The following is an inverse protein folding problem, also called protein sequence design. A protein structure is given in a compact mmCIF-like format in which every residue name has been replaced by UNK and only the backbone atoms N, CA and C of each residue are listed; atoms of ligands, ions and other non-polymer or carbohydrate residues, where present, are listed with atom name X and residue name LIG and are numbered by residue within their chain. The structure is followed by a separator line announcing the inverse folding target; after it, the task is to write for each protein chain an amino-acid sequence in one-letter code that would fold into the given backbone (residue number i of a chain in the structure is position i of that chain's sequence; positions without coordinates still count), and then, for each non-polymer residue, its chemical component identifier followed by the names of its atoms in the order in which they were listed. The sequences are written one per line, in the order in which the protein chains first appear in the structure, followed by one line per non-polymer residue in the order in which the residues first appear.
data_IF_247641799707
#
_entry.id   IF_247641799707
#
_cell.length_a   1.000
_cell.length_b   1.000
_cell.length_c   1.000
_cell.angle_alpha   90.00
_cell.angle_beta   90.00
_cell.angle_gamma   90.00
#
_symmetry.space_group_name_H-M   'P 1'
#
loop_
_entity.id
_entity.type
_entity.pdbx_description
1 polymer ?
#
# COMPACT_ATOMS: atom_id res chain seq x y z
N UNK A 1 -25.75 -15.19 13.98
CA UNK A 1 -25.87 -14.20 13.05
C UNK A 1 -26.37 -13.25 14.15
N UNK A 2 -25.35 -11.49 13.88
CA UNK A 2 -25.74 -10.69 14.34
C UNK A 2 -27.09 -10.16 14.24
N UNK A 3 -28.25 -10.12 15.16
CA UNK A 3 -29.46 -9.04 14.96
C UNK A 3 -29.71 -8.43 16.01
N UNK A 4 -30.26 -7.07 15.17
CA UNK A 4 -30.60 -5.79 16.09
C UNK A 4 -31.89 -4.94 15.42
N UNK A 5 -32.49 -4.92 16.36
CA UNK A 5 -33.70 -4.58 16.43
C UNK A 5 -33.99 -3.02 16.41
N UNK A 6 -34.70 -2.03 15.88
CA UNK A 6 -34.35 -0.72 16.06
C UNK A 6 -36.02 -0.15 15.84
N UNK A 7 -35.91 0.67 16.63
CA UNK A 7 -37.56 1.41 16.54
C UNK A 7 -37.72 2.38 15.73
N UNK A 8 -37.95 2.88 15.35
CA UNK A 8 -38.58 3.83 14.57
C UNK A 8 -39.79 4.47 14.45
N UNK A 9 -40.01 6.17 14.28
CA UNK A 9 -40.95 6.71 13.89
C UNK A 9 -41.19 6.86 12.95
N UNK A 10 -42.46 7.03 12.40
CA UNK A 10 -42.67 7.53 11.38
C UNK A 10 -41.80 8.63 10.37
N UNK A 11 -41.04 8.68 9.26
CA UNK A 11 -39.93 9.60 8.65
C UNK A 11 -38.75 9.30 9.25
N UNK A 12 -38.60 8.75 10.44
CA UNK A 12 -37.47 8.75 11.27
C UNK A 12 -36.26 7.67 10.44
N UNK A 13 -35.40 8.16 10.49
CA UNK A 13 -33.89 7.36 9.59
C UNK A 13 -33.20 7.50 10.90
N UNK A 14 -32.52 5.87 11.16
CA UNK A 14 -31.27 6.15 11.68
C UNK A 14 -30.28 4.80 11.15
N UNK A 15 -29.29 5.49 11.50
CA UNK A 15 -27.52 4.60 10.92
C UNK A 15 -27.90 3.67 12.10
N UNK A 16 -27.75 1.87 11.17
CA UNK A 16 -27.66 0.79 12.03
C UNK A 16 -25.93 0.41 11.58
N UNK A 17 -25.39 -0.28 12.76
CA UNK A 17 -23.89 -0.58 12.01
C UNK A 17 -23.75 -1.79 13.15
N UNK A 18 -23.14 -3.13 12.13
CA UNK A 18 -22.95 -4.15 11.97
C UNK A 18 -21.16 -4.44 11.82
N UNK A 19 -20.21 -4.99 13.02
CA UNK A 19 -19.21 -5.09 12.95
C UNK A 19 -19.29 -6.89 12.79
N UNK A 20 -18.07 -7.37 11.83
CA UNK A 20 -17.72 -8.98 11.32
C UNK A 20 -15.94 -8.35 11.13
N UNK A 21 -15.31 -9.20 11.77
CA UNK A 21 -13.78 -9.60 11.72
C UNK A 21 -13.56 -11.10 11.18
N UNK A 22 -13.65 -11.36 9.78
CA UNK A 22 -12.96 -12.32 8.26
C UNK A 22 -11.97 -12.87 8.83
N UNK A 23 -12.06 -14.29 9.61
CA UNK A 23 -10.73 -15.10 9.83
C UNK A 23 -10.23 -16.07 8.19
N UNK A 24 -11.21 -15.97 7.76
CA UNK A 24 -10.54 -16.30 6.38
C UNK A 24 -10.10 -15.69 5.22
N UNK A 25 -9.38 -15.75 4.27
CA UNK A 25 -9.09 -14.85 2.61
C UNK A 25 -10.23 -15.57 1.94
N UNK A 26 -10.74 -14.42 1.57
CA UNK A 26 -12.08 -14.63 0.34
C UNK A 26 -12.95 -13.62 0.31
N UNK A 27 -13.75 -13.77 -1.03
CA UNK A 27 -14.92 -12.65 -1.06
C UNK A 27 -16.09 -12.96 0.02
N UNK A 28 -16.30 -12.23 0.69
CA UNK A 28 -17.72 -12.12 1.53
C UNK A 28 -18.97 -11.45 0.91
N UNK A 29 -19.78 -12.48 0.89
CA UNK A 29 -21.24 -11.55 0.07
C UNK A 29 -21.30 -11.15 1.58
N UNK A 30 -22.47 -9.97 1.66
CA UNK A 30 -23.32 -9.37 2.87
C UNK A 30 -24.53 -9.18 2.76
N UNK A 31 -25.45 -9.53 3.13
CA UNK A 31 -27.28 -9.49 2.89
C UNK A 31 -27.33 -8.82 4.32
N UNK A 32 -28.46 -7.66 4.14
CA UNK A 32 -28.92 -7.15 5.28
C UNK A 32 -30.62 -6.55 5.15
N UNK A 33 -31.37 -7.73 5.32
CA UNK A 33 -32.52 -7.36 4.70
C UNK A 33 -33.32 -7.14 3.48
N UNK A 34 -32.53 -8.10 2.69
CA UNK A 34 -32.65 -8.07 1.28
C UNK A 34 -31.96 -7.43 0.38
N UNK A 35 -30.80 -5.61 0.94
CA UNK A 35 -29.88 -5.44 0.69
C UNK A 35 -28.46 -6.34 0.51
N UNK A 36 -27.74 -6.34 -0.32
CA UNK A 36 -26.67 -6.82 -0.51
C UNK A 36 -25.25 -6.34 -0.87
N UNK A 37 -24.38 -6.56 -0.99
CA UNK A 37 -23.14 -5.90 -1.06
C UNK A 37 -22.05 -7.41 -0.97
N UNK A 38 -20.57 -7.01 -0.95
CA UNK A 38 -19.64 -7.91 -1.11
C UNK A 38 -18.02 -7.06 -0.57
N UNK A 39 -17.43 -8.04 0.01
CA UNK A 39 -15.82 -7.45 0.38
C UNK A 39 -14.75 -8.46 0.44
N UNK A 40 -13.61 -8.59 0.20
CA UNK A 40 -12.47 -9.21 -0.15
C UNK A 40 -11.69 -9.66 1.00
N UNK A 41 -12.13 -10.42 2.15
CA UNK A 41 -10.72 -10.13 2.99
C UNK A 41 -9.65 -10.80 2.42
N UNK A 42 -8.38 -9.92 2.88
CA UNK A 42 -7.15 -10.22 2.89
C UNK A 42 -6.40 -10.73 4.63
N UNK A 43 -5.55 -11.41 4.25
CA UNK A 43 -4.62 -12.22 5.11
C UNK A 43 -4.20 -10.90 6.15
N UNK A 44 -4.66 -10.97 7.37
CA UNK A 44 -4.72 -9.96 8.16
C UNK A 44 -2.93 -9.85 8.56
N UNK A 45 -2.56 -8.88 8.25
CA UNK A 45 -1.10 -8.44 8.38
C UNK A 45 -0.32 -8.87 7.05
N UNK A 46 -0.70 -9.46 6.08
CA UNK A 46 -0.19 -9.21 4.29
C UNK A 46 0.38 -8.26 4.14
N UNK A 47 1.84 -8.32 3.80
CA UNK A 47 2.40 -7.12 3.21
C UNK A 47 1.79 -7.05 1.44
N UNK A 48 1.15 -5.58 1.34
CA UNK A 48 0.40 -5.64 -0.62
C UNK A 48 1.72 -5.09 -0.99
N UNK A 49 2.15 -5.53 -1.92
CA UNK A 49 2.90 -4.88 -3.19
C UNK A 49 1.86 -4.18 -3.91
N UNK A 50 2.50 -2.81 -4.53
CA UNK A 50 2.25 -1.87 -5.67
C UNK A 50 1.91 -2.54 -6.39
N UNK A 51 0.71 -1.99 -7.55
CA UNK A 51 0.36 -2.91 -8.71
C UNK A 51 0.77 -1.66 -10.29
N UNK A 52 1.48 -0.59 -9.99
CA UNK A 52 1.92 -0.11 -11.24
C UNK A 52 2.86 0.93 -10.64
N UNK A 53 3.49 2.08 -11.36
CA UNK A 53 4.64 3.42 -10.83
C UNK A 53 3.86 4.15 -11.84
N UNK A 54 4.60 5.52 -11.92
CA UNK A 54 4.66 6.92 -12.28
C UNK A 54 6.29 6.66 -12.45
N UNK A 55 6.63 7.12 -13.36
CA UNK A 55 8.11 8.05 -13.26
C UNK A 55 8.23 8.97 -14.36
N UNK A 56 8.16 10.18 -13.52
CA UNK A 56 7.54 11.41 -14.37
C UNK A 56 8.93 11.69 -14.47
N UNK A 57 10.02 11.93 -14.65
CA UNK A 57 11.52 12.10 -15.33
C UNK A 57 12.18 11.11 -15.82
N UNK A 58 11.79 9.93 -16.24
CA UNK A 58 11.68 8.91 -16.63
C UNK A 58 13.45 8.64 -16.93
N UNK A 59 13.76 8.54 -15.49
CA UNK A 59 15.46 8.08 -14.78
C UNK A 59 15.21 7.05 -14.08
N UNK A 60 14.29 6.69 -13.48
CA UNK A 60 14.12 5.29 -13.46
C UNK A 60 14.00 3.89 -14.47
N UNK A 61 14.94 2.85 -14.14
CA UNK A 61 14.70 1.49 -15.24
C UNK A 61 14.38 0.61 -14.30
N UNK A 62 14.08 -0.22 -15.24
CA UNK A 62 13.35 -1.62 -14.54
C UNK A 62 12.65 -1.74 -13.79
N UNK A 63 11.14 -0.16 -13.51
CA UNK A 63 10.54 0.03 -12.66
C UNK A 63 9.23 -0.89 -12.28
N UNK A 64 9.34 -2.37 -12.81
CA UNK A 64 8.76 -3.48 -12.42
C UNK A 64 9.28 -4.07 -11.78
N UNK A 65 10.34 -4.21 -11.38
CA UNK A 65 11.07 -4.41 -10.50
C UNK A 65 10.92 -3.94 -8.93
N UNK A 66 10.97 -2.76 -9.00
CA UNK A 66 10.42 -2.56 -7.71
C UNK A 66 9.63 -2.94 -6.78
N UNK A 67 8.44 -3.72 -7.85
CA UNK A 67 7.06 -4.58 -7.00
C UNK A 67 6.86 -5.68 -7.55
N UNK A 68 7.98 -6.26 -8.12
CA UNK A 68 7.64 -7.71 -8.84
C UNK A 68 7.27 -8.96 -7.82
N UNK A 69 7.64 -8.38 -6.44
CA UNK A 69 7.57 -9.35 -5.40
C UNK A 69 9.25 -10.09 -5.19
N UNK A 70 9.72 -10.37 -5.82
CA UNK A 70 11.10 -10.39 -6.20
C UNK A 70 12.36 -9.79 -5.50
N UNK A 71 12.30 -10.08 -4.35
CA UNK A 71 13.90 -9.23 -3.54
C UNK A 71 15.02 -9.24 -4.67
N UNK A 72 15.42 -10.14 -5.63
CA UNK A 72 16.87 -10.45 -6.13
C UNK A 72 16.97 -9.07 -7.27
N UNK A 73 15.89 -8.68 -7.59
CA UNK A 73 15.65 -7.86 -8.64
C UNK A 73 15.53 -6.37 -8.18
N UNK A 74 15.79 -5.22 -9.27
CA UNK A 74 15.99 -4.37 -8.59
C UNK A 74 15.19 -2.59 -9.78
N UNK A 75 14.44 -2.26 -9.43
CA UNK A 75 14.74 -0.66 -10.33
C UNK A 75 15.95 0.15 -9.88
N UNK A 76 16.19 0.92 -11.12
CA UNK A 76 17.16 1.64 -10.37
C UNK A 76 17.16 3.06 -11.08
N UNK A 77 17.75 3.92 -10.35
CA UNK A 77 17.74 5.41 -10.81
C UNK A 77 19.54 5.87 -10.68
N UNK A 78 19.78 6.96 -11.58
CA UNK A 78 21.21 7.52 -12.02
C UNK A 78 21.73 7.80 -10.42
N UNK A 79 22.78 8.10 -9.89
CA UNK A 79 23.29 8.45 -8.41
C UNK A 79 23.44 9.77 -8.47
N UNK A 80 22.96 10.47 -9.29
CA UNK A 80 23.07 11.82 -9.33
C UNK A 80 22.12 12.73 -9.66
N UNK A 81 21.32 13.79 -9.22
CA UNK A 81 20.16 13.90 -9.21
C UNK A 81 18.90 13.76 -8.11
N UNK A 82 17.91 14.74 -7.85
CA UNK A 82 16.52 13.94 -6.71
C UNK A 82 16.06 13.26 -7.80
N UNK A 83 16.06 12.21 -7.96
CA UNK A 83 14.91 11.67 -8.84
C UNK A 83 13.50 10.35 -8.01
N UNK A 84 12.19 10.98 -8.27
CA UNK A 84 12.02 9.96 -7.17
C UNK A 84 10.68 8.43 -8.55
N UNK A 85 10.53 7.77 -7.95
CA UNK A 85 9.46 6.81 -8.12
C UNK A 85 7.98 6.75 -7.41
N UNK A 86 7.06 6.45 -8.04
CA UNK A 86 5.61 6.84 -7.36
C UNK A 86 5.20 5.45 -7.96
N UNK A 87 4.93 4.82 -6.82
CA UNK A 87 4.49 3.27 -6.61
C UNK A 87 2.49 3.59 -6.33
N UNK A 88 1.88 2.77 -7.47
CA UNK A 88 0.74 2.87 -7.43
C UNK A 88 0.04 1.70 -7.30
N UNK A 89 -1.53 1.97 -6.73
CA UNK A 89 -2.15 1.23 -6.24
C UNK A 89 -3.27 1.13 -7.16
N UNK A 90 -4.04 -0.41 -7.61
CA UNK A 90 -5.37 -0.56 -8.06
C UNK A 90 -6.56 0.04 -7.39
N UNK A 91 -6.39 0.19 -5.85
CA UNK A 91 -7.33 0.33 -4.96
C UNK A 91 -6.62 1.04 -3.64
N UNK A 92 -7.18 2.06 -3.12
CA UNK A 92 -6.64 2.74 -1.96
C UNK A 92 -6.85 1.32 -0.79
N UNK A 93 -5.08 1.23 0.00
CA UNK A 93 -5.91 0.58 0.93
C UNK A 93 -5.24 0.97 2.35
N UNK A 94 -6.54 0.69 3.50
CA UNK A 94 -5.62 0.61 4.61
C UNK A 94 -4.24 0.10 4.80
N UNK A 95 -3.40 0.70 5.57
CA UNK A 95 -1.61 0.14 6.08
C UNK A 95 -1.38 0.86 7.01
N UNK A 96 -1.23 0.14 7.97
CA UNK A 96 -0.10 0.84 9.50
C UNK A 96 1.23 1.11 9.58
N UNK A 97 1.80 0.44 8.40
CA UNK A 97 3.52 0.29 7.72
C UNK A 97 3.59 0.39 6.57
N UNK A 98 4.88 0.50 6.49
CA UNK A 98 5.50 0.77 4.72
C UNK A 98 7.03 -0.11 4.75
N UNK A 99 7.16 -0.77 4.26
CA UNK A 99 8.40 -1.26 3.90
C UNK A 99 9.18 -1.28 2.30
N UNK A 100 10.47 -0.98 2.51
CA UNK A 100 11.37 -0.48 1.77
C UNK A 100 12.65 -1.49 1.26
N UNK A 101 12.94 -2.39 0.66
CA UNK A 101 14.00 -2.55 0.11
C UNK A 101 14.76 -2.51 -0.76
N UNK A 102 15.40 -1.26 -0.08
CA UNK A 102 16.80 -0.17 -1.32
C UNK A 102 18.29 -0.31 -0.78
N UNK A 103 18.88 0.30 -1.31
CA UNK A 103 20.37 0.20 -1.43
C UNK A 103 21.01 0.90 -2.68
N UNK A 104 21.94 1.78 -2.11
CA UNK A 104 23.02 2.34 -2.93
C UNK A 104 23.99 1.15 -3.38
N UNK A 105 24.19 1.28 -4.77
CA UNK A 105 24.56 0.31 -5.32
C UNK A 105 25.92 0.69 -6.15
N UNK A 106 27.40 0.13 -6.03
CA UNK A 106 28.32 0.72 -6.76
C UNK A 106 28.85 -0.57 -7.59
N UNK A 107 28.53 -0.98 -8.87
CA UNK A 107 28.58 -1.76 -9.63
C UNK A 107 29.85 -2.68 -10.08
N UNK A 108 31.27 -2.09 -9.56
CA UNK A 108 32.36 -2.86 -9.93
C UNK A 108 33.54 -2.33 -8.41
N UNK A 109 33.44 -3.66 -7.76
CA UNK A 109 32.96 -4.67 -7.75
C UNK A 109 31.32 -4.49 -7.12
N UNK A 110 30.89 -5.47 -7.31
CA UNK A 110 29.17 -4.68 -6.49
C UNK A 110 29.21 -5.15 -4.43
N UNK A 111 28.61 -3.47 -4.82
CA UNK A 111 28.89 -3.74 -2.97
C UNK A 111 27.38 -2.80 -3.01
N UNK A 112 26.59 -3.43 -1.89
CA UNK A 112 25.75 -2.56 -1.32
C UNK A 112 25.82 -1.66 -0.53
N UNK A 113 25.20 -0.54 -0.18
CA UNK A 113 25.55 0.48 0.97
C UNK A 113 24.38 1.07 1.26
N UNK A 114 24.11 1.60 2.48
CA UNK A 114 22.89 2.49 3.03
C UNK A 114 22.62 3.65 2.27
N UNK A 115 21.27 3.34 1.70
CA UNK A 115 20.49 5.03 0.96
C UNK A 115 20.99 6.01 2.13
N UNK A 116 21.71 6.97 2.15
CA UNK A 116 21.84 8.19 3.05
C UNK A 116 20.44 8.69 3.31
N UNK A 117 20.24 9.69 2.04
CA UNK A 117 18.80 10.54 2.38
C UNK A 117 17.45 10.06 1.55
N UNK A 118 17.69 8.90 2.04
CA UNK A 118 16.29 8.71 1.55
C UNK A 118 14.79 9.45 1.99
N UNK A 119 13.98 9.17 1.48
CA UNK A 119 12.36 9.84 1.63
C UNK A 119 11.32 9.30 0.95
N UNK A 120 10.34 8.84 2.20
CA UNK A 120 9.08 7.96 1.75
C UNK A 120 7.76 8.69 1.93
N UNK A 121 7.08 9.37 0.92
CA UNK A 121 6.45 9.91 1.40
C UNK A 121 4.84 9.32 0.96
N UNK A 122 3.74 9.13 1.58
CA UNK A 122 2.54 8.25 0.82
C UNK A 122 1.42 9.29 1.03
N UNK A 123 0.40 9.09 0.02
CA UNK A 123 -0.60 9.79 -0.68
C UNK A 123 -1.85 9.46 0.07
N UNK A 124 -2.47 10.63 1.22
CA UNK A 124 -3.83 10.29 1.56
C UNK A 124 -4.27 11.75 1.96
N UNK A 125 -5.75 11.46 2.20
CA UNK A 125 -6.40 12.93 2.49
C UNK A 125 -6.06 13.70 1.33
N UNK A 126 -5.99 13.78 0.02
CA UNK A 126 -5.88 14.71 -1.02
C UNK A 126 -4.28 15.56 -1.00
N UNK A 127 -3.42 14.76 -0.27
CA UNK A 127 -2.22 15.08 -0.43
C UNK A 127 -0.99 14.15 0.24
N UNK A 128 0.36 14.68 -0.36
CA UNK A 128 1.64 13.50 -0.18
C UNK A 128 1.95 13.82 1.67
N UNK A 129 2.66 12.98 2.14
CA UNK A 129 2.61 13.21 3.52
C UNK A 129 4.43 12.56 3.97
N UNK A 130 4.94 13.17 3.80
CA UNK A 130 6.31 12.39 4.39
C UNK A 130 6.45 11.55 5.55
N UNK A 131 6.36 10.00 5.42
CA UNK A 131 6.45 9.34 6.92
C UNK A 131 8.30 9.22 7.45
N UNK A 132 8.84 9.39 6.54
CA UNK A 132 9.94 8.98 6.30
C UNK A 132 11.18 9.63 5.70
N UNK A 133 12.49 10.14 6.26
CA UNK A 133 13.50 10.92 5.64
C UNK A 133 14.83 10.57 6.48
N UNK A 134 15.63 9.98 6.03
CA UNK A 134 16.86 9.21 6.83
C UNK A 134 17.71 8.38 5.89
N UNK A 135 18.49 8.02 6.43
CA UNK A 135 19.41 6.48 6.26
C UNK A 135 18.64 5.21 6.31
N UNK A 136 18.06 4.46 5.14
CA UNK A 136 17.91 3.59 5.37
C UNK A 136 19.29 2.23 5.17
N UNK A 137 18.99 1.44 6.13
CA UNK A 137 20.26 0.43 6.26
C UNK A 137 20.22 -0.31 5.09
N UNK A 138 21.75 -1.18 4.80
CA UNK A 138 22.09 -1.65 3.35
C UNK A 138 21.17 -2.77 3.35
N UNK A 139 20.85 -3.22 2.28
CA UNK A 139 19.76 -4.53 2.02
C UNK A 139 20.77 -5.57 2.49
#
# INVERSE_FOLDING_TARGET
MAEQIVTLSPGEGKVVSFEATPTVVKTYQVSVDGLTGSFKAIPAGAWVSPTGHNDPDEKWGDEIRAYDGNLNTAASSPRYGEHYLELTLMEAIRCSKVRVNAADVWWSPVRYYSVRNATIDVYYNAGWHRIFSGSLPPR
#
